data_IF_860242115803
#
_entry.id   IF_860242115803
#
_cell.length_a   1.000
_cell.length_b   1.000
_cell.length_c   1.000
_cell.angle_alpha   90.00
_cell.angle_beta   90.00
_cell.angle_gamma   90.00
#
_symmetry.space_group_name_H-M   'P 1'
#
loop_
_entity.id
_entity.type
_entity.pdbx_description
1 polymer ?
#
# COMPACT_ATOMS: atom_id res chain seq x y z
N UNK A 1 32.38 17.73 -35.57
CA UNK A 1 32.58 16.99 -34.96
C UNK A 1 31.07 16.38 -33.82
N UNK A 2 31.04 15.37 -34.18
CA UNK A 2 29.30 14.86 -33.88
C UNK A 2 29.59 14.38 -32.16
N UNK A 3 28.46 14.79 -31.24
CA UNK A 3 28.16 13.74 -30.36
C UNK A 3 26.43 14.10 -30.51
N UNK A 4 25.61 13.30 -31.48
CA UNK A 4 24.11 12.95 -31.28
C UNK A 4 24.37 11.44 -31.25
N UNK A 5 24.05 11.12 -30.35
CA UNK A 5 23.57 9.44 -30.64
C UNK A 5 22.48 9.30 -31.30
N UNK A 6 22.19 7.91 -32.56
CA UNK A 6 21.05 8.48 -33.40
C UNK A 6 19.85 7.95 -32.65
N UNK A 7 19.78 8.16 -30.96
CA UNK A 7 18.22 8.29 -30.34
C UNK A 7 18.49 9.77 -29.50
N UNK A 8 17.83 10.85 -29.58
CA UNK A 8 17.88 11.42 -28.69
C UNK A 8 17.48 11.70 -27.61
N UNK A 9 17.95 10.70 -26.91
CA UNK A 9 18.47 10.78 -25.58
C UNK A 9 19.19 12.00 -25.24
N UNK A 10 19.04 13.29 -24.09
CA UNK A 10 20.38 13.84 -23.87
C UNK A 10 21.39 12.81 -23.02
N UNK A 11 22.66 13.88 -23.06
CA UNK A 11 23.50 13.00 -22.28
C UNK A 11 23.14 12.82 -21.17
N UNK A 12 23.63 11.31 -20.33
CA UNK A 12 23.57 10.90 -19.34
C UNK A 12 23.56 12.06 -17.98
N UNK A 13 22.78 12.90 -17.69
CA UNK A 13 23.30 13.85 -16.41
C UNK A 13 24.17 13.12 -15.89
N UNK A 14 25.16 13.96 -15.22
CA UNK A 14 26.24 13.12 -14.24
C UNK A 14 25.40 12.85 -13.08
N UNK A 15 25.60 11.69 -12.32
CA UNK A 15 24.93 10.74 -11.59
C UNK A 15 25.44 11.64 -10.41
N UNK A 16 24.56 12.21 -10.06
CA UNK A 16 23.95 13.34 -8.66
C UNK A 16 24.18 12.10 -7.68
N UNK A 17 24.97 11.99 -6.79
CA UNK A 17 24.68 10.98 -5.49
C UNK A 17 23.68 10.98 -4.89
N UNK A 18 22.81 9.74 -4.77
CA UNK A 18 21.16 10.22 -4.71
C UNK A 18 21.24 9.99 -3.48
N UNK A 19 21.92 10.63 -2.42
CA UNK A 19 21.71 11.37 -1.19
C UNK A 19 21.79 12.93 -1.10
N UNK A 20 21.61 13.77 -2.01
CA UNK A 20 21.66 14.94 -1.91
C UNK A 20 20.31 15.18 -3.29
N UNK A 21 20.08 14.56 -3.63
CA UNK A 21 19.03 14.60 -4.89
C UNK A 21 17.70 14.63 -4.25
N UNK A 22 16.75 15.93 -4.15
CA UNK A 22 15.55 16.11 -3.82
C UNK A 22 15.06 15.05 -4.52
N UNK A 23 14.19 14.29 -4.01
CA UNK A 23 12.21 13.12 -4.72
C UNK A 23 11.81 13.87 -5.81
N UNK A 24 11.72 15.05 -5.90
CA UNK A 24 11.06 15.62 -7.36
C UNK A 24 12.69 16.09 -8.50
N UNK A 25 13.48 15.76 -8.26
CA UNK A 25 14.76 15.91 -8.77
C UNK A 25 15.45 14.92 -9.76
N UNK A 26 14.71 13.74 -9.53
CA UNK A 26 15.14 12.61 -9.90
C UNK A 26 14.63 12.51 -11.96
N UNK A 27 15.05 11.98 -12.22
CA UNK A 27 15.14 11.79 -14.23
C UNK A 27 13.53 11.02 -14.49
N UNK A 28 13.84 9.60 -13.21
CA UNK A 28 12.23 8.90 -13.53
C UNK A 28 11.18 10.10 -13.30
N UNK A 29 10.86 10.99 -12.60
CA UNK A 29 9.60 11.73 -12.28
C UNK A 29 9.30 12.76 -14.10
N UNK A 30 10.58 12.41 -14.96
CA UNK A 30 10.37 13.61 -16.51
C UNK A 30 10.05 12.58 -17.35
N UNK A 31 9.85 10.64 -16.99
CA UNK A 31 9.51 9.76 -17.85
C UNK A 31 8.06 9.01 -17.31
N UNK A 32 7.71 8.78 -18.02
CA UNK A 32 6.04 8.17 -17.59
C UNK A 32 6.15 6.60 -17.22
N UNK A 33 5.50 6.71 -15.94
CA UNK A 33 5.52 5.07 -15.49
C UNK A 33 5.26 4.31 -15.82
N UNK A 34 6.29 2.72 -15.57
CA UNK A 34 5.76 1.84 -16.33
C UNK A 34 4.68 1.02 -16.47
N UNK A 35 4.32 0.85 -17.64
CA UNK A 35 2.66 0.12 -17.75
C UNK A 35 2.48 -1.68 -17.62
N UNK A 36 3.26 -1.72 -18.71
CA UNK A 36 3.48 -2.98 -19.35
C UNK A 36 4.62 -4.03 -19.14
N UNK A 37 5.45 -3.60 -18.81
CA UNK A 37 6.81 -4.35 -18.67
C UNK A 37 8.15 -4.14 -17.65
N UNK A 38 8.35 -5.05 -17.03
CA UNK A 38 9.01 -4.65 -15.72
C UNK A 38 10.75 -3.97 -16.13
N UNK A 39 10.98 -2.97 -15.37
CA UNK A 39 12.03 -1.85 -15.82
C UNK A 39 12.97 -2.78 -15.99
N UNK A 40 14.22 -2.45 -16.52
CA UNK A 40 15.61 -2.90 -16.37
C UNK A 40 16.44 -2.81 -15.04
N UNK A 41 16.15 -1.61 -14.56
CA UNK A 41 16.86 -1.04 -13.63
C UNK A 41 16.03 -0.52 -12.24
N UNK A 42 16.55 -0.87 -11.54
CA UNK A 42 16.18 -0.56 -9.51
C UNK A 42 15.42 1.38 -9.74
N UNK A 43 14.68 1.55 -8.86
CA UNK A 43 14.89 3.13 -8.94
C UNK A 43 14.69 3.18 -7.46
N UNK A 44 15.15 4.58 -7.35
CA UNK A 44 15.32 4.59 -5.73
C UNK A 44 14.14 4.32 -4.57
N UNK A 45 14.21 3.94 -3.79
CA UNK A 45 12.31 4.07 -3.01
C UNK A 45 11.63 4.71 -2.79
N UNK A 46 12.18 6.39 -2.20
CA UNK A 46 11.83 7.55 -1.96
C UNK A 46 11.22 7.82 -3.42
N UNK A 47 11.68 7.66 -4.34
CA UNK A 47 10.87 8.07 -5.95
C UNK A 47 9.38 6.94 -5.69
N UNK A 48 9.65 5.66 -5.62
CA UNK A 48 8.49 4.96 -6.20
C UNK A 48 7.57 4.87 -5.64
N UNK A 49 8.26 4.97 -3.76
CA UNK A 49 6.82 5.68 -3.39
C UNK A 49 6.05 6.51 -3.61
N UNK A 50 6.72 7.78 -3.71
CA UNK A 50 6.03 9.10 -3.88
C UNK A 50 4.87 8.77 -5.55
N UNK A 51 5.69 8.00 -6.50
CA UNK A 51 5.19 8.13 -7.49
C UNK A 51 3.50 7.33 -7.62
N UNK A 52 4.00 6.28 -6.67
CA UNK A 52 2.37 5.51 -6.16
C UNK A 52 1.63 5.77 -5.56
N UNK A 53 2.00 6.64 -4.67
CA UNK A 53 1.45 8.01 -3.95
C UNK A 53 0.41 8.61 -5.06
N UNK A 54 1.36 9.63 -5.57
CA UNK A 54 0.91 10.36 -6.63
C UNK A 54 -0.50 9.54 -7.65
N UNK A 55 -0.40 8.42 -7.92
CA UNK A 55 -1.44 7.52 -8.57
C UNK A 55 -2.55 7.34 -7.77
N UNK A 56 -2.62 6.96 -6.44
CA UNK A 56 -3.30 6.65 -5.42
C UNK A 56 -3.86 8.09 -5.17
N UNK A 57 -3.69 8.79 -5.03
CA UNK A 57 -4.34 10.57 -4.32
C UNK A 57 -4.90 10.64 -5.94
N UNK A 58 -4.96 9.87 -7.23
CA UNK A 58 -6.27 10.21 -8.72
C UNK A 58 -7.23 9.25 -8.23
N UNK A 59 -7.66 7.95 -6.72
CA UNK A 59 -8.37 7.50 -7.14
C UNK A 59 -9.37 8.06 -6.00
N UNK A 60 -10.80 7.75 -6.00
CA UNK A 60 -11.97 8.47 -5.29
C UNK A 60 -11.41 8.02 -4.01
N UNK A 61 -11.66 8.96 -2.99
CA UNK A 61 -11.36 9.15 -1.81
C UNK A 61 -12.81 8.86 -0.92
N UNK A 62 -12.70 7.24 -0.33
CA UNK A 62 -13.43 6.58 0.40
C UNK A 62 -14.31 7.39 1.37
N UNK A 63 -13.78 8.07 1.70
CA UNK A 63 -14.93 9.18 3.07
C UNK A 63 -15.71 10.12 2.41
N UNK A 64 -16.26 9.78 0.78
CA UNK A 64 -16.79 10.82 -0.06
C UNK A 64 -18.38 9.64 -0.08
N UNK A 65 -17.93 8.57 -0.16
CA UNK A 65 -18.75 7.30 -0.76
C UNK A 65 -19.96 7.05 -0.04
N UNK A 66 -21.01 7.14 -0.27
CA UNK A 66 -22.64 7.32 0.57
C UNK A 66 -23.14 5.85 -0.15
N UNK A 67 -22.57 5.47 -0.89
CA UNK A 67 -22.95 4.25 -2.00
C UNK A 67 -22.86 2.58 -1.34
N UNK A 68 -21.38 2.42 -1.20
CA UNK A 68 -21.42 1.35 -0.60
C UNK A 68 -21.94 0.94 1.30
N UNK A 69 -21.61 -0.30 0.79
CA UNK A 69 -21.80 -1.11 2.41
C UNK A 69 -20.12 -1.68 3.08
N UNK A 70 -19.50 -0.62 2.40
CA UNK A 70 -18.22 -1.48 3.48
C UNK A 70 -17.62 -0.31 4.54
N UNK A 71 -16.71 -0.51 5.37
CA UNK A 71 -16.22 0.15 6.08
C UNK A 71 -15.32 0.80 5.85
N UNK A 72 -15.21 2.60 5.61
CA UNK A 72 -14.49 3.35 5.38
C UNK A 72 -13.79 4.02 6.44
N UNK A 73 -14.24 3.94 7.53
CA UNK A 73 -13.41 4.71 8.67
C UNK A 73 -13.18 3.37 9.97
N UNK A 74 -11.97 3.66 10.55
CA UNK A 74 -12.01 3.47 11.79
C UNK A 74 -10.96 4.04 13.19
N UNK A 75 -11.11 3.89 14.28
CA UNK A 75 -10.73 4.48 15.39
C UNK A 75 -8.76 4.44 15.11
N UNK A 76 -8.22 5.21 15.58
CA UNK A 76 -6.81 5.67 15.18
C UNK A 76 -6.26 4.06 15.98
N UNK A 77 -6.80 3.84 16.95
CA UNK A 77 -6.37 2.67 17.90
C UNK A 77 -6.46 1.23 17.00
N UNK A 78 -7.38 1.33 16.13
CA UNK A 78 -7.83 0.14 15.39
C UNK A 78 -7.08 -0.22 14.00
N UNK A 79 -6.17 0.91 13.44
CA UNK A 79 -5.58 1.60 12.62
C UNK A 79 -4.13 0.82 13.15
N UNK A 80 -3.91 0.82 14.55
CA UNK A 80 -2.34 0.63 14.91
C UNK A 80 -2.37 -0.73 15.40
N UNK A 81 -3.61 -1.38 15.48
CA UNK A 81 -3.82 -2.63 15.36
C UNK A 81 -3.30 -3.50 14.41
N UNK A 82 -3.76 -3.07 13.26
CA UNK A 82 -3.81 -3.34 12.05
C UNK A 82 -2.39 -3.49 11.42
N UNK A 83 -1.62 -2.37 11.59
CA UNK A 83 -0.66 -2.29 11.31
C UNK A 83 0.34 -3.38 12.07
N UNK A 84 0.54 -3.62 13.53
CA UNK A 84 1.21 -4.68 13.86
C UNK A 84 0.56 -5.84 13.57
N UNK A 85 -0.33 -6.11 12.91
CA UNK A 85 -0.63 -7.71 12.61
C UNK A 85 -1.13 -7.60 10.87
N UNK A 86 0.32 -6.75 10.34
CA UNK A 86 0.38 -6.82 8.83
C UNK A 86 1.66 -8.40 8.31
N UNK A 87 2.24 -8.23 8.96
CA UNK A 87 3.09 -9.09 9.28
C UNK A 87 2.37 -10.68 9.59
N UNK A 88 1.31 -11.19 10.09
CA UNK A 88 0.98 -12.39 10.20
C UNK A 88 -0.29 -12.87 9.71
N UNK A 89 0.33 -13.91 9.01
CA UNK A 89 -0.42 -14.87 8.19
C UNK A 89 -1.57 -15.62 8.53
N UNK A 90 -2.76 -15.58 8.54
CA UNK A 90 -3.80 -15.72 9.62
C UNK A 90 -4.15 -17.42 9.22
N UNK A 91 -3.83 -18.22 8.16
CA UNK A 91 -3.81 -19.35 8.07
C UNK A 91 -2.54 -20.22 9.15
N UNK A 92 -1.75 -19.79 9.49
CA UNK A 92 -0.65 -20.39 10.23
C UNK A 92 -1.04 -20.24 11.54
N UNK A 93 -1.48 -20.93 11.83
CA UNK A 93 -2.35 -20.83 13.55
C UNK A 93 -0.87 -21.98 14.52
N UNK A 94 -0.30 -22.84 13.91
CA UNK A 94 1.00 -23.51 14.79
C UNK A 94 1.78 -22.36 15.36
N UNK A 95 2.30 -21.12 14.44
CA UNK A 95 2.92 -19.68 14.22
C UNK A 95 2.34 -18.64 15.47
N UNK A 96 0.88 -18.50 15.24
CA UNK A 96 0.43 -17.72 15.78
C UNK A 96 -1.07 -18.29 16.24
N UNK A 97 -0.80 -18.89 17.31
CA UNK A 97 -1.98 -19.50 18.29
C UNK A 97 -2.44 -18.57 18.90
N UNK A 98 -2.14 -17.20 19.22
CA UNK A 98 -2.86 -15.99 20.19
C UNK A 98 -3.90 -15.53 19.30
N UNK A 99 -3.22 -15.28 17.74
CA UNK A 99 -4.32 -14.98 16.79
C UNK A 99 -5.29 -15.77 16.54
N UNK A 100 -5.06 -17.26 16.58
CA UNK A 100 -6.06 -17.70 16.03
C UNK A 100 -7.39 -18.23 17.52
N UNK A 101 -6.47 -18.19 18.66
CA UNK A 101 -7.50 -18.01 19.99
C UNK A 101 -8.30 -16.53 20.04
N UNK A 102 -8.47 -15.28 19.42
CA UNK A 102 -8.44 -14.19 19.71
C UNK A 102 -9.52 -14.35 18.43
N UNK A 103 -9.36 -14.82 17.37
CA UNK A 103 -10.44 -15.05 16.57
C UNK A 103 -11.94 -16.22 16.78
N UNK A 104 -11.34 -17.33 17.63
CA UNK A 104 -12.37 -18.10 18.26
C UNK A 104 -12.88 -17.40 19.37
N UNK A 105 -12.61 -16.48 20.17
CA UNK A 105 -12.94 -15.54 21.12
C UNK A 105 -14.13 -14.64 20.52
N UNK A 106 -14.10 -13.69 19.21
CA UNK A 106 -15.04 -13.44 18.66
C UNK A 106 -16.02 -14.09 17.85
N UNK A 107 -15.71 -15.09 17.40
CA UNK A 107 -16.65 -16.32 16.65
C UNK A 107 -17.50 -16.79 17.91
N UNK A 108 -17.41 -16.91 18.92
CA UNK A 108 -18.17 -17.62 20.39
C UNK A 108 -19.45 -16.23 20.67
N UNK A 109 -18.40 -14.83 20.46
CA UNK A 109 -19.58 -13.80 20.87
C UNK A 109 -20.44 -13.68 19.85
N UNK A 110 -20.07 -13.73 18.18
CA UNK A 110 -21.02 -13.52 17.92
C UNK A 110 -22.36 -14.72 17.71
N UNK A 111 -21.43 -15.72 18.03
CA UNK A 111 -22.84 -16.84 17.98
C UNK A 111 -23.82 -17.04 19.39
N UNK A 112 -23.07 -16.53 20.56
CA UNK A 112 -23.43 -16.23 21.58
C UNK A 112 -25.09 -14.81 21.57
N UNK A 113 -24.44 -13.80 20.91
CA UNK A 113 -25.49 -13.01 20.10
C UNK A 113 -26.63 -13.40 19.26
N UNK A 114 -26.17 -13.87 18.49
CA UNK A 114 -27.38 -14.34 17.70
C UNK A 114 -28.15 -15.56 18.41
N UNK A 115 -27.64 -16.66 19.29
CA UNK A 115 -28.74 -17.14 20.20
C UNK A 115 -29.36 -16.44 21.25
N UNK A 116 -28.95 -15.62 21.60
CA UNK A 116 -30.12 -14.18 22.30
C UNK A 116 -31.16 -13.75 21.60
N UNK A 117 -30.94 -13.35 20.33
CA UNK A 117 -32.07 -13.05 19.68
C UNK A 117 -32.90 -13.90 19.07
N UNK A 118 -32.12 -15.13 18.80
CA UNK A 118 -33.52 -16.09 18.09
C UNK A 118 -34.04 -16.89 19.83
N UNK A 119 -33.94 -16.67 20.73
CA UNK A 119 -34.27 -16.83 22.37
C UNK A 119 -35.61 -16.04 22.71
N UNK A 120 -35.54 -14.61 21.99
CA UNK A 120 -36.50 -13.52 22.44
C UNK A 120 -37.38 -13.30 21.40
N UNK A 121 -37.45 -14.05 20.22
CA UNK A 121 -38.48 -13.77 19.52
C UNK A 121 -39.35 -15.17 19.88
#
# INVERSE_FOLDING_TARGET
MSKLDRKGKAAPTPVVDGFITPTYGFDEFSEALPQSSMPQESMDPRVAKKLIDSELDMDFRNCADLGSYITDYMDPEADALIQRALGKVFIDKAEYPRTAEMARRVGRMVQNWALLQIMRV
#
